data_IF_439873502214
#
_entry.id   IF_439873502214
#
_cell.length_a   1.000
_cell.length_b   1.000
_cell.length_c   1.000
_cell.angle_alpha   90.00
_cell.angle_beta   90.00
_cell.angle_gamma   90.00
#
_symmetry.space_group_name_H-M   'P 1'
#
loop_
_entity.id
_entity.type
_entity.pdbx_description
1 polymer ?
#
# COMPACT_ATOMS: atom_id res chain seq x y z
N UNK A 1 -1.89 -14.25 41.30
CA UNK A 1 -1.90 -13.28 40.48
C UNK A 1 -1.66 -13.26 39.19
N UNK A 2 -0.13 -13.11 38.93
CA UNK A 2 0.75 -13.50 37.38
C UNK A 2 0.29 -15.16 37.01
N UNK A 3 -0.13 -16.54 37.65
CA UNK A 3 -0.85 -17.16 36.64
C UNK A 3 -1.87 -17.53 36.55
N UNK A 4 -2.80 -16.50 37.26
CA UNK A 4 -4.14 -16.48 37.03
C UNK A 4 -4.19 -15.28 35.83
N UNK A 5 -3.89 -13.99 35.89
CA UNK A 5 -3.24 -13.70 34.30
C UNK A 5 -2.98 -14.40 33.10
N UNK A 6 -1.65 -15.08 33.40
CA UNK A 6 -1.62 -15.97 32.44
C UNK A 6 -2.77 -16.88 32.03
N UNK A 7 -3.04 -17.60 32.31
CA UNK A 7 -4.42 -18.60 32.16
C UNK A 7 -5.98 -17.60 31.98
N UNK A 8 -5.80 -16.47 31.76
CA UNK A 8 -6.60 -15.59 31.46
C UNK A 8 -6.84 -15.26 30.31
N UNK A 9 -5.02 -14.93 29.89
CA UNK A 9 -4.74 -14.95 28.47
C UNK A 9 -4.67 -15.63 27.71
N UNK A 10 -4.14 -17.15 27.94
CA UNK A 10 -4.39 -18.21 27.24
C UNK A 10 -5.84 -18.48 26.79
N UNK A 11 -6.83 -18.26 27.70
CA UNK A 11 -8.55 -18.83 27.81
C UNK A 11 -8.67 -18.07 26.48
N UNK A 12 -8.10 -16.03 26.63
CA UNK A 12 -9.24 -15.50 25.87
C UNK A 12 -8.45 -14.80 24.50
N UNK A 13 -7.25 -15.89 24.44
CA UNK A 13 -6.61 -15.49 22.71
C UNK A 13 -7.29 -16.24 21.86
N UNK A 14 -7.97 -17.10 22.61
CA UNK A 14 -8.89 -18.38 21.52
C UNK A 14 -10.30 -17.29 20.80
N UNK A 15 -10.67 -16.25 21.97
CA UNK A 15 -11.67 -15.47 21.50
C UNK A 15 -11.91 -14.16 20.40
N UNK A 16 -10.45 -13.85 20.15
CA UNK A 16 -10.06 -13.34 18.95
C UNK A 16 -9.89 -13.90 17.65
N UNK A 17 -11.19 -13.46 17.31
CA UNK A 17 -11.38 -13.54 15.53
C UNK A 17 -10.73 -12.65 15.06
N UNK A 18 -8.91 -13.38 14.71
CA UNK A 18 -7.96 -12.13 13.33
C UNK A 18 -7.70 -13.33 12.65
N UNK A 19 -6.88 -12.77 11.58
CA UNK A 19 -6.48 -13.55 10.54
C UNK A 19 -5.49 -14.25 10.81
N UNK A 20 -4.43 -14.24 11.76
CA UNK A 20 -3.57 -14.60 12.02
C UNK A 20 -3.02 -14.68 13.73
N UNK A 21 -1.55 -15.16 13.89
CA UNK A 21 -1.13 -15.02 14.95
C UNK A 21 -0.23 -14.26 15.56
N UNK A 22 -0.17 -13.19 14.32
CA UNK A 22 0.75 -11.94 14.71
C UNK A 22 0.69 -10.96 15.73
N UNK A 23 -0.94 -10.80 16.06
CA UNK A 23 -1.14 -10.01 17.36
C UNK A 23 -1.47 -10.66 18.48
N UNK A 24 -0.91 -11.97 18.78
CA UNK A 24 -0.99 -12.89 20.20
C UNK A 24 -0.48 -12.07 20.95
N UNK A 25 0.60 -11.62 20.58
CA UNK A 25 1.26 -10.91 22.00
C UNK A 25 0.95 -9.55 22.44
N UNK A 26 0.39 -8.82 21.34
CA UNK A 26 -0.07 -7.40 21.58
C UNK A 26 -1.54 -7.91 22.07
N UNK A 27 -2.17 -8.62 22.04
CA UNK A 27 -3.90 -8.85 22.25
C UNK A 27 -3.19 -9.79 24.23
N UNK A 28 -2.11 -10.06 23.93
CA UNK A 28 -1.87 -10.78 25.23
C UNK A 28 -1.39 -9.70 26.53
N UNK A 29 -0.68 -8.23 25.63
CA UNK A 29 -0.60 -7.47 26.37
C UNK A 29 -1.68 -6.11 26.98
N UNK A 30 -2.46 -6.45 26.13
CA UNK A 30 -3.86 -6.09 26.13
C UNK A 30 -4.67 -7.00 27.17
N UNK A 31 -4.88 -7.81 26.82
CA UNK A 31 -5.23 -8.66 28.33
C UNK A 31 -4.76 -8.23 29.70
N UNK A 32 -3.69 -8.40 29.78
CA UNK A 32 -3.19 -8.43 30.78
C UNK A 32 -3.30 -6.29 31.40
N UNK A 33 -3.14 -5.52 30.19
CA UNK A 33 -4.15 -4.36 30.87
C UNK A 33 -4.95 -3.82 31.05
N UNK A 34 -5.79 -4.88 31.01
CA UNK A 34 -7.39 -4.51 31.17
C UNK A 34 -7.56 -4.80 32.78
N UNK A 35 -6.73 -6.57 32.95
CA UNK A 35 -6.94 -6.93 34.23
C UNK A 35 -6.53 -5.50 35.25
N UNK A 36 -5.26 -4.93 34.87
CA UNK A 36 -4.87 -3.99 35.63
C UNK A 36 -5.54 -2.74 35.78
N UNK A 37 -6.18 -2.75 35.01
CA UNK A 37 -7.08 -1.57 34.97
C UNK A 37 -8.79 -1.70 35.53
N UNK A 38 -9.14 -3.03 36.11
CA UNK A 38 -9.53 -3.73 37.13
C UNK A 38 -11.17 -4.26 36.10
N UNK A 39 -10.24 -4.55 34.65
CA UNK A 39 -11.34 -6.13 34.31
C UNK A 39 -11.65 -7.20 35.36
N UNK A 40 -12.54 -7.81 35.11
CA UNK A 40 -12.72 -8.62 35.93
C UNK A 40 -12.80 -10.14 34.94
N UNK A 41 -11.53 -10.94 35.38
CA UNK A 41 -11.12 -11.54 34.72
C UNK A 41 -12.31 -12.73 34.53
N UNK A 42 -13.33 -13.32 35.29
CA UNK A 42 -14.49 -14.17 35.26
C UNK A 42 -15.15 -13.90 33.85
N UNK A 43 -15.26 -12.46 33.26
CA UNK A 43 -15.56 -12.38 32.37
C UNK A 43 -14.37 -12.25 30.85
N UNK A 44 -14.88 -13.16 29.95
CA UNK A 44 -14.51 -13.17 28.85
C UNK A 44 -14.17 -12.03 27.61
N UNK A 45 -13.31 -11.87 27.26
CA UNK A 45 -13.50 -10.85 26.10
C UNK A 45 -12.85 -11.26 25.00
N UNK A 46 -13.66 -10.38 23.74
CA UNK A 46 -13.92 -10.86 22.86
C UNK A 46 -13.12 -9.91 21.99
N UNK A 47 -12.69 -10.24 20.87
CA UNK A 47 -12.53 -9.00 19.17
C UNK A 47 -12.37 -9.82 18.07
N UNK A 48 -11.69 -9.06 17.35
CA UNK A 48 -11.87 -9.52 15.49
C UNK A 48 -11.00 -8.37 15.28
N UNK A 49 -10.25 -8.80 13.70
CA UNK A 49 -9.77 -7.89 13.39
C UNK A 49 -11.39 -7.18 12.44
N UNK A 50 -11.19 -5.94 12.32
CA UNK A 50 -11.61 -5.08 11.66
C UNK A 50 -11.34 -3.39 10.28
N UNK A 51 -10.83 -3.82 9.18
CA UNK A 51 -10.17 -3.12 8.42
C UNK A 51 -8.67 -2.83 9.07
N UNK A 52 -7.91 -3.82 9.01
CA UNK A 52 -6.38 -3.50 9.97
C UNK A 52 -6.36 -3.13 10.77
N UNK A 53 -7.47 -3.74 12.26
CA UNK A 53 -7.34 -3.12 13.25
C UNK A 53 -7.95 -3.92 14.14
N UNK A 54 -7.16 -3.94 15.49
CA UNK A 54 -7.70 -4.99 16.83
C UNK A 54 -8.79 -4.51 17.29
N UNK A 55 -10.29 -4.51 16.69
CA UNK A 55 -11.24 -4.20 17.82
C UNK A 55 -11.80 -5.21 18.65
N UNK A 56 -11.44 -4.08 20.38
CA UNK A 56 -12.68 -5.49 21.36
C UNK A 56 -13.45 -4.56 21.77
N UNK A 57 -14.19 -5.36 21.67
CA UNK A 57 -15.68 -5.08 22.60
C UNK A 57 -16.07 -5.43 23.91
N UNK A 58 -15.80 -4.79 24.79
CA UNK A 58 -15.95 -4.58 26.55
C UNK A 58 -16.31 -3.56 26.69
N UNK A 59 -17.47 -3.00 27.81
CA UNK A 59 -18.06 -2.57 28.20
C UNK A 59 -18.41 -2.84 30.09
N UNK A 60 -18.38 -1.56 30.92
CA UNK A 60 -18.86 -1.73 31.96
C UNK A 60 -20.03 -0.67 32.32
N UNK A 61 -21.00 -0.82 33.05
CA UNK A 61 -21.85 -0.03 33.28
C UNK A 61 -20.95 1.16 34.45
N UNK A 62 -19.82 1.43 35.23
CA UNK A 62 -19.31 1.89 35.84
C UNK A 62 -18.38 2.60 34.66
N UNK A 63 -18.57 3.86 34.55
CA UNK A 63 -18.52 5.37 33.68
C UNK A 63 -16.91 4.73 33.90
N UNK A 64 -15.93 5.24 35.10
CA UNK A 64 -14.75 5.35 35.26
C UNK A 64 -14.16 4.56 34.90
N UNK A 65 -14.73 3.12 35.13
CA UNK A 65 -14.29 1.58 34.62
C UNK A 65 -13.88 1.26 33.43
N UNK A 66 -15.42 1.85 33.05
CA UNK A 66 -14.83 1.95 31.28
C UNK A 66 -14.23 3.18 30.32
N UNK A 67 -13.71 4.10 30.95
CA UNK A 67 -13.04 5.01 30.68
C UNK A 67 -11.93 5.05 30.32
N UNK A 68 -11.64 3.93 31.55
CA UNK A 68 -9.92 3.63 32.06
C UNK A 68 -9.88 2.28 31.00
N UNK A 69 -11.20 1.18 30.35
CA UNK A 69 -10.79 -0.18 29.65
C UNK A 69 -10.51 0.38 28.06
N UNK A 70 -11.74 1.37 27.90
CA UNK A 70 -11.95 2.45 26.45
C UNK A 70 -10.39 2.87 25.97
N UNK A 71 -9.72 3.40 27.23
CA UNK A 71 -7.92 3.77 26.64
C UNK A 71 -7.23 2.71 26.43
N UNK A 72 -7.76 1.81 27.48
CA UNK A 72 -6.51 0.54 26.72
C UNK A 72 -7.01 0.07 25.51
N UNK A 73 -8.37 -0.33 25.15
CA UNK A 73 -8.57 -0.97 24.15
C UNK A 73 -8.19 0.02 22.93
N UNK A 74 -8.72 1.26 22.85
CA UNK A 74 -7.96 2.23 21.38
C UNK A 74 -6.76 2.42 21.68
N UNK A 75 -5.99 2.15 22.86
CA UNK A 75 -4.43 2.03 22.62
C UNK A 75 -4.50 0.77 21.63
N UNK A 76 -4.45 -0.20 21.76
CA UNK A 76 -4.17 -1.41 21.09
C UNK A 76 -5.08 -1.51 19.66
N UNK A 77 -5.56 -0.85 19.75
CA UNK A 77 -6.58 -0.35 18.31
C UNK A 77 -5.46 0.06 17.71
N UNK A 78 -4.71 1.49 18.01
CA UNK A 78 -4.18 1.77 17.35
C UNK A 78 -2.58 1.05 17.13
N UNK A 79 -1.82 0.33 18.03
CA UNK A 79 -0.49 0.10 18.07
C UNK A 79 -0.75 -1.58 16.95
N UNK A 80 -2.27 -1.92 16.86
CA UNK A 80 -2.23 -2.90 15.61
C UNK A 80 -1.99 -2.79 14.61
N UNK A 81 -2.02 -1.28 14.27
CA UNK A 81 -2.28 -1.10 12.54
C UNK A 81 -1.02 -1.03 12.48
N UNK A 82 0.21 -0.65 13.42
CA UNK A 82 1.35 -0.49 13.16
C UNK A 82 2.15 -2.31 13.36
N UNK A 83 1.82 -3.09 13.07
CA UNK A 83 2.12 -4.21 13.91
C UNK A 83 1.36 -5.95 12.17
N UNK A 84 2.62 -6.19 11.88
CA UNK A 84 1.95 -7.09 10.69
C UNK A 84 1.25 -8.56 11.40
N UNK A 85 -0.02 -8.64 11.07
CA UNK A 85 -1.10 -9.69 11.86
C UNK A 85 -0.65 -10.94 11.29
N UNK A 86 -0.09 -11.45 10.45
CA UNK A 86 0.39 -12.56 10.14
C UNK A 86 2.00 -12.79 11.10
N UNK A 87 2.74 -12.17 10.92
CA UNK A 87 4.08 -11.96 12.37
C UNK A 87 4.24 -11.61 13.23
N UNK A 88 3.66 -10.41 13.28
CA UNK A 88 3.76 -9.61 14.75
C UNK A 88 5.08 -8.42 14.91
N UNK A 89 5.84 -8.99 13.63
CA UNK A 89 6.78 -7.70 12.87
C UNK A 89 6.05 -6.10 12.89
N UNK A 90 6.98 -5.15 13.27
CA UNK A 90 6.27 -4.03 11.94
C UNK A 90 5.41 -3.74 10.47
N UNK A 91 4.57 -3.33 10.80
CA UNK A 91 3.25 -3.41 9.33
C UNK A 91 3.03 -2.24 9.31
N UNK A 92 2.37 -1.83 8.31
CA UNK A 92 1.48 -0.75 7.73
C UNK A 92 0.18 -1.13 7.45
N UNK A 93 -0.54 0.24 7.21
CA UNK A 93 -2.11 -0.41 6.58
C UNK A 93 -2.19 -0.80 4.92
N UNK A 94 -2.85 -1.41 4.59
CA UNK A 94 -2.49 -2.14 3.38
C UNK A 94 -3.55 -2.17 2.95
N UNK A 95 -4.09 -2.09 1.31
CA UNK A 95 -5.10 -2.71 0.63
C UNK A 95 -4.92 -3.78 -0.11
N UNK A 96 -5.61 -4.92 -0.15
CA UNK A 96 -5.65 -6.38 -0.45
C UNK A 96 -7.08 -6.77 -1.05
N UNK A 97 -6.97 -6.55 -2.41
CA UNK A 97 -9.01 -6.86 -2.78
C UNK A 97 -9.68 -6.03 -2.17
N UNK A 98 -9.86 -4.80 -2.06
CA UNK A 98 -10.34 -3.76 -1.64
C UNK A 98 -10.34 -4.03 0.27
N UNK A 99 -9.90 -5.11 1.03
CA UNK A 99 -9.89 -5.09 2.11
C UNK A 99 -8.55 -4.66 2.57
N UNK A 100 -8.49 -3.49 3.63
CA UNK A 100 -7.90 -3.17 4.75
C UNK A 100 -6.80 -3.61 5.53
N UNK A 101 -6.04 -4.49 5.84
CA UNK A 101 -5.16 -5.68 6.34
C UNK A 101 -3.56 -4.95 6.95
N UNK A 102 -3.57 -4.42 8.21
CA UNK A 102 -1.85 -4.59 8.51
C UNK A 102 -1.09 -5.50 8.31
N UNK A 103 0.11 -5.24 7.40
CA UNK A 103 1.30 -6.24 6.92
C UNK A 103 2.63 -5.66 7.17
N UNK A 104 3.29 -6.12 7.00
CA UNK A 104 4.74 -6.12 6.79
C UNK A 104 5.10 -6.27 5.24
N UNK A 105 6.04 -6.09 4.36
CA UNK A 105 6.23 -5.67 3.17
C UNK A 105 6.15 -7.17 2.28
N UNK A 106 7.02 -7.87 3.47
CA UNK A 106 7.11 -9.41 2.65
C UNK A 106 5.42 -9.99 2.26
N UNK A 107 5.18 -9.97 3.65
CA UNK A 107 3.37 -10.92 3.71
C UNK A 107 2.60 -9.70 3.14
N UNK A 108 2.47 -8.51 2.23
CA UNK A 108 1.79 -7.52 1.37
C UNK A 108 2.79 -8.50 0.14
N UNK A 109 3.33 -8.51 -0.44
CA UNK A 109 3.96 -9.16 -1.83
C UNK A 109 3.51 -10.72 -1.79
N UNK A 110 3.68 -11.24 -0.52
CA UNK A 110 2.80 -12.58 -0.70
C UNK A 110 1.60 -13.05 -0.94
N UNK A 111 1.04 -11.91 -0.75
CA UNK A 111 -0.47 -12.30 -1.15
C UNK A 111 -1.01 -11.03 -2.47
N UNK A 112 -0.01 -9.60 -2.64
CA UNK A 112 0.08 -9.09 -4.07
C UNK A 112 1.48 -9.36 -4.60
N UNK A 113 1.54 -10.41 -5.44
CA UNK A 113 3.28 -10.50 -5.72
C UNK A 113 3.40 -9.28 -7.14
N UNK A 114 4.48 -9.10 -6.71
CA UNK A 114 5.28 -8.18 -7.67
C UNK A 114 5.06 -8.98 -9.14
N UNK A 115 4.38 -8.22 -10.12
CA UNK A 115 5.12 -8.31 -11.50
C UNK A 115 6.10 -8.53 -12.12
N UNK A 116 6.71 -9.60 -12.53
CA UNK A 116 7.57 -9.45 -13.44
C UNK A 116 8.05 -9.77 -14.86
N UNK A 117 8.86 -9.45 -15.77
CA UNK A 117 9.15 -10.00 -16.89
C UNK A 117 10.76 -10.13 -17.42
N UNK A 118 10.53 -11.53 -17.37
CA UNK A 118 11.96 -12.51 -17.64
C UNK A 118 12.49 -12.58 -19.28
N UNK A 119 13.58 -13.06 -18.99
CA UNK A 119 14.26 -12.28 -20.27
C UNK A 119 13.65 -13.65 -21.47
N UNK A 120 12.96 -14.23 -21.52
CA UNK A 120 11.92 -15.15 -22.42
C UNK A 120 10.82 -14.33 -22.75
N UNK A 121 10.21 -12.95 -21.94
CA UNK A 121 9.53 -12.38 -22.26
C UNK A 121 8.21 -12.85 -21.77
N UNK A 122 8.64 -13.74 -20.51
CA UNK A 122 7.25 -13.79 -19.75
C UNK A 122 7.18 -12.83 -18.58
N UNK A 123 5.36 -12.72 -18.40
CA UNK A 123 5.03 -12.11 -17.65
C UNK A 123 5.08 -12.98 -16.36
N UNK A 124 5.56 -13.39 -15.08
CA UNK A 124 5.34 -13.58 -14.05
C UNK A 124 5.30 -13.27 -12.85
N UNK A 125 4.50 -14.05 -11.94
CA UNK A 125 4.13 -13.52 -10.27
C UNK A 125 4.98 -15.04 -9.87
N UNK A 126 5.38 -14.34 -8.77
CA UNK A 126 6.06 -15.74 -8.00
C UNK A 126 6.76 -17.12 -8.73
N UNK A 127 8.05 -16.76 -9.44
CA UNK A 127 8.34 -17.44 -10.38
C UNK A 127 7.32 -18.55 -11.50
N UNK A 128 6.58 -17.72 -11.30
CA UNK A 128 5.54 -18.86 -12.17
C UNK A 128 5.09 -17.88 -12.93
N UNK A 129 5.47 -18.45 -14.78
CA UNK A 129 4.60 -17.72 -15.59
C UNK A 129 3.21 -17.55 -16.15
N UNK A 130 2.97 -16.85 -16.01
CA UNK A 130 1.30 -16.63 -16.61
C UNK A 130 0.83 -15.99 -17.77
N UNK A 131 1.95 -15.88 -18.60
CA UNK A 131 1.69 -15.03 -20.13
C UNK A 131 3.15 -15.25 -20.84
N UNK A 132 3.17 -15.54 -21.85
CA UNK A 132 4.33 -15.13 -22.98
C UNK A 132 3.80 -13.94 -23.62
N UNK A 133 4.72 -12.96 -23.50
CA UNK A 133 4.09 -11.75 -24.75
C UNK A 133 4.28 -12.48 -26.17
N UNK A 134 4.49 -13.11 -26.45
CA UNK A 134 4.79 -13.85 -28.08
C UNK A 134 3.40 -14.37 -28.64
N UNK A 135 2.45 -14.32 -27.20
CA UNK A 135 1.51 -15.25 -27.48
C UNK A 135 0.13 -14.76 -27.64
N UNK A 136 0.24 -12.87 -27.04
CA UNK A 136 -0.60 -11.90 -27.34
C UNK A 136 -0.65 -11.49 -28.78
N UNK A 137 -2.04 -11.51 -29.51
CA UNK A 137 -2.67 -11.34 -30.62
C UNK A 137 -3.64 -10.33 -30.69
N UNK A 138 -4.11 -9.14 -29.01
CA UNK A 138 -4.26 -7.96 -29.43
C UNK A 138 -4.02 -7.74 -27.63
N UNK A 139 -4.30 -6.00 -28.06
CA UNK A 139 -4.02 -5.57 -26.65
C UNK A 139 -5.17 -4.19 -26.58
N UNK A 140 -5.79 -4.24 -25.81
CA UNK A 140 -6.58 -2.86 -25.32
C UNK A 140 -5.92 -2.18 -24.19
N UNK A 141 -6.02 -1.22 -23.78
CA UNK A 141 -5.96 -0.25 -22.83
C UNK A 141 -7.14 0.85 -22.45
N UNK A 142 -7.70 0.97 -21.01
CA UNK A 142 -9.10 1.24 -20.51
C UNK A 142 -8.57 2.81 -19.37
N UNK A 143 -9.09 3.43 -19.49
CA UNK A 143 -9.00 4.00 -18.02
C UNK A 143 -7.56 5.68 -18.64
N UNK A 144 -7.38 6.05 -19.30
CA UNK A 144 -6.39 6.88 -19.59
C UNK A 144 -5.33 6.11 -19.35
N UNK A 145 -5.32 5.17 -20.71
CA UNK A 145 -3.54 3.90 -20.56
C UNK A 145 -3.66 3.70 -19.01
N UNK A 146 -4.44 3.53 -17.87
CA UNK A 146 -3.92 2.67 -16.50
C UNK A 146 -4.49 1.75 -16.27
N UNK A 147 -5.20 0.92 -17.16
CA UNK A 147 -5.70 -0.60 -17.12
C UNK A 147 -4.77 -1.11 -18.98
N UNK A 148 -4.40 -2.09 -18.44
CA UNK A 148 -4.15 -3.30 -19.73
C UNK A 148 -4.98 -4.30 -20.02
N UNK A 149 -5.20 -4.58 -20.61
CA UNK A 149 -5.95 -5.78 -21.52
C UNK A 149 -5.08 -6.74 -22.92
N UNK A 150 -4.48 -8.00 -22.15
CA UNK A 150 -3.93 -8.69 -23.68
C UNK A 150 -4.52 -9.84 -23.39
N UNK A 151 -4.71 -10.25 -24.65
CA UNK A 151 -5.59 -11.28 -25.64
C UNK A 151 -4.49 -12.29 -26.05
N UNK A 152 -4.86 -13.45 -26.12
CA UNK A 152 -4.09 -14.52 -26.62
C UNK A 152 -5.39 -15.20 -27.30
N UNK A 153 -4.83 -15.97 -28.99
CA UNK A 153 -5.49 -16.72 -29.16
C UNK A 153 -6.48 -17.67 -29.27
N UNK A 154 -5.81 -18.41 -27.92
CA UNK A 154 -7.36 -19.46 -26.92
C UNK A 154 -8.08 -18.96 -26.24
N UNK A 155 -8.02 -17.22 -25.46
CA UNK A 155 -8.78 -16.25 -25.26
C UNK A 155 -9.93 -15.30 -25.99
N UNK A 156 -9.15 -15.12 -27.57
CA UNK A 156 -10.06 -14.17 -27.74
C UNK A 156 -11.50 -14.59 -28.00
N UNK A 157 -11.45 -16.09 -28.46
CA UNK A 157 -12.56 -16.70 -28.76
C UNK A 157 -13.62 -17.47 -27.87
N UNK A 158 -12.90 -16.30 -26.27
CA UNK A 158 -13.78 -16.87 -25.30
C UNK A 158 -14.35 -15.42 -24.42
N UNK A 159 -13.70 -14.19 -25.32
CA UNK A 159 -13.74 -13.03 -24.45
C UNK A 159 -12.90 -12.78 -23.37
N UNK A 160 -11.70 -13.92 -22.72
CA UNK A 160 -10.92 -13.90 -21.77
C UNK A 160 -10.01 -12.88 -22.00
N UNK A 161 -9.00 -12.03 -21.05
CA UNK A 161 -8.40 -11.55 -21.22
C UNK A 161 -7.31 -11.72 -19.76
N UNK A 162 -5.90 -11.41 -20.28
CA UNK A 162 -5.31 -11.07 -18.98
C UNK A 162 -5.34 -9.42 -18.71
N UNK A 163 -5.75 -9.30 -17.09
CA UNK A 163 -5.65 -7.53 -17.09
C UNK A 163 -4.74 -7.25 -16.22
N UNK A 164 -3.98 -6.22 -16.27
CA UNK A 164 -2.94 -5.97 -15.33
C UNK A 164 -3.64 -3.98 -15.43
N UNK A 165 -3.02 -3.33 -14.19
CA UNK A 165 -3.53 -1.92 -13.70
C UNK A 165 -1.89 -1.46 -13.25
N UNK A 166 -2.03 -0.25 -13.67
CA UNK A 166 -1.27 1.10 -13.10
C UNK A 166 -0.97 1.33 -11.63
N UNK A 167 -1.70 0.19 -10.45
CA UNK A 167 -1.53 0.09 -9.80
C UNK A 167 -0.51 -1.74 -8.84
N UNK A 168 0.28 -1.65 -10.00
CA UNK A 168 0.96 -2.84 -9.78
C UNK A 168 2.45 -2.74 -10.52
N UNK A 169 3.88 -2.74 -9.84
CA UNK A 169 5.16 -2.35 -10.37
C UNK A 169 5.34 -2.87 -11.22
N UNK A 170 5.87 -2.28 -12.32
CA UNK A 170 6.56 -3.01 -13.66
C UNK A 170 5.54 -2.75 -15.03
N UNK A 171 3.96 -2.02 -14.15
CA UNK A 171 2.96 -1.83 -15.21
C UNK A 171 2.93 -1.16 -16.63
N UNK A 172 3.74 0.21 -16.45
CA UNK A 172 4.68 0.98 -17.41
C UNK A 172 5.42 0.23 -18.35
N UNK A 173 6.46 -0.58 -17.74
CA UNK A 173 7.09 -1.32 -18.78
C UNK A 173 7.23 -2.49 -19.07
N UNK A 174 5.24 -3.13 -18.74
CA UNK A 174 4.84 -3.52 -19.23
C UNK A 174 4.29 -3.37 -20.76
N UNK A 175 3.88 -2.31 -20.18
CA UNK A 175 2.73 -1.62 -21.41
C UNK A 175 4.20 -0.92 -22.87
N UNK A 176 4.92 -0.54 -22.21
CA UNK A 176 5.83 0.16 -23.33
C UNK A 176 6.67 -1.30 -23.79
N UNK A 177 6.70 -2.73 -23.64
CA UNK A 177 7.09 -3.97 -24.06
C UNK A 177 6.06 -4.19 -25.18
N UNK A 178 4.99 -4.12 -24.82
CA UNK A 178 3.52 -4.62 -25.52
C UNK A 178 4.42 -4.04 -26.90
N UNK A 179 4.03 -5.28 -28.04
CA UNK A 179 4.06 -4.65 -29.89
C UNK A 179 3.27 -3.61 -30.11
N UNK A 180 3.62 -2.20 -30.33
CA UNK A 180 2.21 -1.18 -30.78
C UNK A 180 1.36 -1.19 -31.74
N UNK A 181 1.44 -2.55 -32.49
CA UNK A 181 0.61 -2.99 -33.18
C UNK A 181 -0.44 -3.10 -33.53
N UNK A 182 -0.23 -4.14 -31.60
CA UNK A 182 -1.23 -4.90 -31.74
C UNK A 182 -2.60 -4.01 -30.64
N UNK A 183 -2.17 -2.90 -30.65
CA UNK A 183 -3.34 -1.74 -30.28
C UNK A 183 -3.77 -1.23 -31.28
N UNK A 184 -4.90 -0.53 -31.25
CA UNK A 184 -5.32 0.30 -32.51
C UNK A 184 -4.68 1.47 -32.57
N UNK A 185 -5.01 2.02 -33.66
CA UNK A 185 -3.74 3.20 -34.49
C UNK A 185 -4.26 4.28 -32.88
N UNK A 186 -5.57 4.83 -33.20
CA UNK A 186 -5.55 6.04 -32.17
C UNK A 186 -4.54 5.79 -30.77
N UNK A 187 -4.70 4.68 -29.71
CA UNK A 187 -4.29 4.01 -28.88
C UNK A 187 -2.11 3.76 -29.15
N UNK A 188 -1.76 3.54 -29.95
CA UNK A 188 -0.28 3.62 -30.60
C UNK A 188 -0.05 4.76 -31.20
N UNK A 189 -0.69 6.24 -31.11
CA UNK A 189 -0.20 7.41 -31.19
C UNK A 189 0.02 8.02 -29.48
N UNK A 190 -1.24 7.43 -28.72
CA UNK A 190 -0.96 7.79 -27.74
C UNK A 190 0.51 7.17 -26.88
N UNK A 191 0.25 6.26 -26.81
CA UNK A 191 1.43 5.06 -26.26
C UNK A 191 2.60 5.80 -26.68
N UNK A 192 2.88 5.98 -27.88
CA UNK A 192 4.09 6.51 -28.24
C UNK A 192 4.36 7.86 -27.81
N UNK A 193 3.49 8.75 -27.98
CA UNK A 193 3.65 9.83 -27.26
C UNK A 193 3.71 10.23 -25.83
N UNK A 194 3.11 9.17 -25.26
CA UNK A 194 3.67 8.67 -23.65
C UNK A 194 5.04 8.87 -23.40
N UNK A 195 5.91 7.72 -24.10
CA UNK A 195 7.29 7.36 -23.40
C UNK A 195 8.04 8.56 -24.08
N UNK A 196 7.98 8.99 -25.19
CA UNK A 196 8.71 10.13 -25.90
C UNK A 196 8.89 11.21 -25.44
N UNK A 197 7.51 11.68 -24.41
CA UNK A 197 7.39 12.90 -23.87
C UNK A 197 7.87 12.60 -22.24
N UNK A 198 8.50 11.82 -21.69
CA UNK A 198 8.31 11.65 -20.19
C UNK A 198 9.24 12.61 -20.19
N UNK A 199 9.04 13.78 -19.23
CA UNK A 199 10.12 14.52 -18.64
C UNK A 199 10.52 14.00 -17.00
N UNK A 200 11.84 14.57 -16.28
CA UNK A 200 11.77 14.61 -14.94
C UNK A 200 10.92 14.94 -14.21
N UNK A 201 10.58 13.81 -12.80
CA UNK A 201 10.08 14.48 -11.87
C UNK A 201 10.71 14.69 -10.63
N UNK A 202 10.46 16.59 -10.28
CA UNK A 202 11.27 17.22 -8.98
C UNK A 202 10.89 16.19 -7.44
N UNK A 203 9.52 15.64 -7.44
CA UNK A 203 9.18 14.91 -6.34
C UNK A 203 10.14 13.84 -6.56
N UNK A 204 9.62 12.46 -7.19
CA UNK A 204 10.39 11.60 -7.18
C UNK A 204 11.78 10.71 -7.11
N UNK A 205 12.11 11.94 -8.20
CA UNK A 205 13.09 11.52 -9.22
C UNK A 205 13.30 10.72 -10.60
N UNK A 206 12.23 10.03 -10.86
CA UNK A 206 11.74 9.24 -12.08
C UNK A 206 11.78 10.53 -13.04
N UNK A 207 12.39 9.53 -14.38
CA UNK A 207 11.70 9.93 -15.46
C UNK A 207 10.08 9.75 -15.93
N UNK A 208 9.57 10.15 -15.22
CA UNK A 208 8.04 9.84 -15.36
C UNK A 208 6.78 10.65 -15.28
N UNK A 209 7.38 12.03 -15.49
CA UNK A 209 6.36 12.62 -15.42
C UNK A 209 5.39 12.93 -16.97
N UNK A 210 4.23 12.80 -17.20
CA UNK A 210 3.72 12.96 -18.12
C UNK A 210 2.31 13.63 -18.25
N UNK A 211 2.27 14.96 -19.15
CA UNK A 211 1.10 16.22 -19.04
C UNK A 211 1.45 16.86 -17.51
N UNK A 212 0.47 16.01 -16.39
CA UNK A 212 0.17 16.81 -15.49
C UNK A 212 0.97 16.78 -13.89
N UNK A 213 1.10 14.79 -14.64
CA UNK A 213 1.18 14.28 -12.92
C UNK A 213 2.44 13.01 -13.20
N UNK A 214 3.16 12.67 -12.20
CA UNK A 214 4.00 11.60 -12.65
C UNK A 214 3.53 10.30 -12.87
N UNK A 215 3.89 9.42 -13.72
CA UNK A 215 3.48 7.90 -13.61
C UNK A 215 4.03 6.65 -12.88
N UNK A 216 4.48 7.69 -11.60
CA UNK A 216 5.59 6.43 -10.83
C UNK A 216 4.80 7.27 -9.48
N UNK A 217 4.72 8.26 -9.08
CA UNK A 217 4.49 9.08 -7.60
C UNK A 217 3.50 9.21 -7.74
N UNK A 218 2.61 9.36 -8.69
CA UNK A 218 1.06 9.88 -8.69
C UNK A 218 1.11 11.52 -8.40
N UNK A 219 2.21 11.86 -8.08
CA UNK A 219 2.39 13.64 -8.08
C UNK A 219 2.32 14.72 -8.92
N UNK A 220 1.71 15.65 -8.89
CA UNK A 220 1.03 16.48 -9.77
C UNK A 220 2.17 17.22 -9.74
N UNK A 221 2.93 18.01 -11.24
CA UNK A 221 4.09 19.10 -11.30
C UNK A 221 3.33 20.17 -11.11
N UNK A 222 4.77 21.16 -10.17
CA UNK A 222 3.99 22.61 -10.05
C UNK A 222 3.36 23.49 -10.96
N UNK A 223 2.00 24.23 -10.70
CA UNK A 223 1.83 24.84 -11.79
C UNK A 223 0.72 23.94 -12.52
N UNK A 224 0.50 22.51 -12.16
CA UNK A 224 -0.83 22.23 -12.39
C UNK A 224 -2.18 22.25 -12.25
N UNK A 225 -2.22 22.98 -11.28
CA UNK A 225 -3.37 23.41 -10.43
C UNK A 225 -2.83 24.33 -9.64
N UNK A 226 -3.80 25.46 -9.83
CA UNK A 226 -3.49 26.77 -9.23
C UNK A 226 -3.42 26.84 -7.66
N UNK A 227 -4.26 25.92 -6.90
CA UNK A 227 -4.26 25.63 -5.74
C UNK A 227 -2.70 25.70 -4.94
N UNK A 228 -1.56 25.31 -5.97
CA UNK A 228 -0.23 24.96 -5.59
C UNK A 228 0.58 26.15 -5.10
N UNK A 229 0.13 27.29 -5.82
CA UNK A 229 0.40 28.82 -5.53
C UNK A 229 -0.28 29.16 -4.12
N UNK A 230 -1.56 28.93 -3.95
CA UNK A 230 -2.15 29.85 -2.84
C UNK A 230 -1.88 28.99 -1.49
N UNK A 231 -1.30 27.85 -1.66
CA UNK A 231 -1.47 26.66 -0.24
C UNK A 231 0.20 26.89 0.18
N UNK A 232 1.02 26.98 -1.15
CA UNK A 232 2.29 26.69 -0.95
C UNK A 232 3.32 28.36 -0.97
N UNK A 233 2.82 28.98 -1.62
CA UNK A 233 3.23 29.88 -2.05
C UNK A 233 4.81 30.03 -3.23
N UNK A 234 5.48 29.21 -2.51
CA UNK A 234 6.71 28.64 -3.63
C UNK A 234 6.83 27.26 -3.95
N UNK A 235 7.30 27.02 -5.15
CA UNK A 235 7.92 25.68 -5.94
C UNK A 235 8.34 24.38 -5.25
N UNK A 236 9.25 25.30 -4.14
CA UNK A 236 10.23 24.32 -3.55
C UNK A 236 9.16 23.91 -1.91
N UNK A 237 8.39 24.79 -1.77
CA UNK A 237 7.61 24.42 -0.61
C UNK A 237 6.91 22.96 -0.89
N UNK A 238 5.95 23.18 -2.09
CA UNK A 238 5.61 22.11 -2.44
C UNK A 238 6.12 20.93 -2.85
N UNK A 239 7.25 20.79 -3.24
CA UNK A 239 7.84 19.51 -3.88
C UNK A 239 8.66 19.04 -2.59
N UNK A 240 9.00 19.91 -1.44
CA UNK A 240 9.40 19.54 -0.04
C UNK A 240 8.13 18.69 0.88
N UNK A 241 7.51 19.21 0.77
CA UNK A 241 6.04 18.41 1.28
C UNK A 241 6.03 17.51 0.66
N UNK A 242 5.40 17.24 -1.09
CA UNK A 242 5.69 16.28 -1.51
C UNK A 242 6.82 14.98 -1.16
N UNK A 243 7.54 15.22 -1.13
CA UNK A 243 8.63 14.26 -0.81
C UNK A 243 8.69 13.96 0.77
N UNK A 244 8.12 14.84 1.47
CA UNK A 244 7.75 14.27 3.01
C UNK A 244 7.25 13.28 2.92
N UNK A 245 6.00 13.44 2.15
CA UNK A 245 5.19 12.50 2.43
C UNK A 245 4.91 11.16 2.04
N UNK A 246 5.55 11.24 0.88
CA UNK A 246 6.67 9.94 -0.16
C UNK A 246 7.72 9.42 1.20
N UNK A 247 8.11 10.13 2.35
CA UNK A 247 9.33 9.16 2.34
C UNK A 247 8.58 8.72 4.15
N UNK A 248 7.51 9.50 4.70
CA UNK A 248 6.60 9.01 5.42
C UNK A 248 5.99 7.65 4.93
N UNK A 249 5.21 7.45 4.00
CA UNK A 249 4.59 6.67 3.65
C UNK A 249 4.00 5.55 3.93
N UNK A 250 3.10 6.42 4.59
CA UNK A 250 1.47 6.12 5.68
C UNK A 250 0.85 4.50 5.31
N UNK A 251 0.61 4.50 3.65
CA UNK A 251 0.17 3.33 3.61
C UNK A 251 0.82 2.45 2.99
N UNK A 252 2.35 2.61 2.86
CA UNK A 252 3.80 1.32 2.02
C UNK A 252 3.43 1.46 0.89
N UNK A 253 2.78 1.91 0.07
CA UNK A 253 3.03 2.58 -1.38
C UNK A 253 4.05 2.42 -2.16
N UNK A 254 5.23 3.28 -1.22
CA UNK A 254 6.52 3.56 -1.73
C UNK A 254 7.12 2.80 -1.72
N UNK A 255 7.25 1.83 -0.60
CA UNK A 255 7.69 0.91 -0.29
C UNK A 255 7.90 -0.79 -1.27
N UNK A 256 5.97 -0.73 -1.50
CA UNK A 256 5.96 -1.03 -2.66
C UNK A 256 6.84 -1.18 -3.91
N UNK A 257 6.55 0.28 -4.46
CA UNK A 257 6.49 0.71 -5.81
C UNK A 257 8.29 0.90 -6.18
N UNK A 258 9.50 0.38 -4.67
CA UNK A 258 10.47 0.39 -5.34
C UNK A 258 10.65 -0.97 -5.51
N UNK A 259 9.96 -1.78 -6.24
CA UNK A 259 9.97 -2.70 -6.81
C UNK A 259 10.03 -2.16 -8.50
N UNK A 260 9.30 -1.33 -8.77
CA UNK A 260 8.81 -1.03 -10.34
C UNK A 260 9.84 -0.63 -10.74
N UNK A 261 10.16 -0.71 -11.65
CA UNK A 261 11.58 -0.76 -13.14
C UNK A 261 10.86 -0.10 -14.45
N UNK A 262 9.78 0.86 -14.17
CA UNK A 262 9.23 1.11 -15.27
C UNK A 262 10.14 2.54 -15.91
N UNK A 263 10.44 3.11 -14.89
CA UNK A 263 11.27 4.16 -14.94
C UNK A 263 12.79 4.36 -14.60
N UNK A 264 13.61 5.34 -15.36
CA UNK A 264 15.04 5.63 -15.03
C UNK A 264 14.94 6.86 -13.93
N UNK A 265 16.03 6.36 -12.93
CA UNK A 265 16.16 7.27 -12.06
C UNK A 265 17.19 8.51 -12.56
N UNK A 266 16.78 9.95 -12.17
CA UNK A 266 16.92 11.15 -12.96
C UNK A 266 18.58 11.38 -12.15
N UNK A 267 19.79 11.23 -12.94
CA UNK A 267 21.05 11.72 -12.53
C UNK A 267 20.38 13.57 -12.12
N UNK A 268 20.79 13.67 -10.52
CA UNK A 268 21.04 15.26 -10.15
C UNK A 268 19.72 15.27 -9.65
N UNK A 269 18.70 14.19 -9.32
CA UNK A 269 17.24 14.48 -8.31
C UNK A 269 18.16 15.38 -6.68
N UNK A 270 17.37 15.91 -6.26
CA UNK A 270 17.58 16.34 -5.05
C UNK A 270 16.40 16.29 -3.94
N UNK A 271 16.27 16.10 -2.70
CA UNK A 271 15.78 15.95 -1.58
C UNK A 271 15.88 17.30 -1.27
N UNK A 272 14.82 18.06 -0.91
CA UNK A 272 14.61 19.67 -0.42
C UNK A 272 14.11 19.19 1.16
N UNK A 273 14.29 18.52 2.08
CA UNK A 273 14.13 18.48 3.40
C UNK A 273 15.36 17.77 4.15
N UNK A 274 15.42 17.69 5.19
CA UNK A 274 16.59 17.74 6.18
C UNK A 274 15.54 16.89 6.80
N UNK A 275 16.18 15.91 7.61
CA UNK A 275 15.78 14.93 8.80
C UNK A 275 14.91 15.91 10.12
N UNK A 276 15.40 16.50 10.47
CA UNK A 276 14.75 17.32 10.96
C UNK A 276 13.27 18.27 10.74
N UNK A 277 13.28 18.72 9.56
CA UNK A 277 11.92 19.09 8.86
C UNK A 277 11.14 18.14 8.72
N UNK A 278 11.63 16.94 8.52
CA UNK A 278 10.41 15.73 8.51
C UNK A 278 10.20 15.42 9.72
N UNK A 279 10.84 15.44 10.77
CA UNK A 279 10.28 15.00 12.57
C UNK A 279 9.23 16.51 12.77
N UNK A 280 9.41 17.44 12.10
CA UNK A 280 8.32 18.73 12.36
C UNK A 280 7.18 18.37 11.84
N UNK A 281 7.32 18.08 10.32
CA UNK A 281 6.30 17.37 9.83
C UNK A 281 5.40 16.57 10.33
N UNK A 282 6.11 15.16 10.43
CA UNK A 282 5.07 14.59 11.05
C UNK A 282 4.63 15.25 11.94
N UNK A 283 4.84 15.88 13.30
CA UNK A 283 4.14 16.31 14.41
C UNK A 283 2.93 16.98 14.04
N UNK A 284 2.98 17.76 12.97
CA UNK A 284 1.69 18.39 12.04
C UNK A 284 0.44 17.00 11.75
N UNK A 285 0.98 15.94 11.65
CA UNK A 285 0.08 15.35 10.60
C UNK A 285 -0.17 13.87 12.35
N UNK A 286 0.39 13.58 13.14
CA UNK A 286 0.27 12.91 14.53
C UNK A 286 0.05 13.58 15.81
#
# INVERSE_FOLDING_TARGET
MRQDINSFIERNLKNFSVNSTGWNDLIGKMLSELVDAGWNMDHDVFGKENSGELRCYIYSENKELNARLGKVTNTYSQLSQKVCEICGHEGKLRMINSWETTLCINHFIDQKPIMEIDEKQNVVYKQKAILNLKDIVKAEVEFDLKKLKLYTKKQISTDKYFSFSNQEPNYYKLLRIVPLHLFSEDMQSRISDLFDHLKDCEVCGHKALYGKSCLHCNNESWGANKYHKEDYGEKSEYIKECQMDMFIDEDGYEEYFNYDRSFEKTSGHQILFTPDDLEEYKKLLF
#
